data_IF_092453475379
#
_entry.id   IF_092453475379
#
_cell.length_a   1.000
_cell.length_b   1.000
_cell.length_c   1.000
_cell.angle_alpha   90.00
_cell.angle_beta   90.00
_cell.angle_gamma   90.00
#
_symmetry.space_group_name_H-M   'P 1'
#
loop_
_entity.id
_entity.type
_entity.pdbx_description
1 polymer ?
#
# COMPACT_ATOMS: atom_id res chain seq x y z
N UNK A 1 26.92 9.21 24.57
CA UNK A 1 26.09 8.31 23.00
C UNK A 1 26.78 9.34 21.77
N UNK A 2 27.40 8.43 20.76
CA UNK A 2 27.84 8.84 19.72
C UNK A 2 26.90 8.89 18.63
N UNK A 3 26.65 10.03 17.73
CA UNK A 3 25.30 10.16 17.26
C UNK A 3 25.55 9.09 16.50
N UNK A 4 26.01 8.58 15.53
CA UNK A 4 25.89 6.96 15.05
C UNK A 4 24.98 6.50 16.25
N UNK A 5 25.81 6.16 17.13
CA UNK A 5 25.04 5.21 18.29
C UNK A 5 23.63 5.94 18.86
N UNK A 6 23.19 7.06 18.34
CA UNK A 6 21.85 7.56 18.89
C UNK A 6 21.24 7.42 17.87
N UNK A 7 21.38 8.02 16.59
CA UNK A 7 20.81 7.34 15.16
C UNK A 7 20.44 5.71 15.29
N UNK A 8 20.84 4.38 15.53
CA UNK A 8 20.50 3.29 15.24
C UNK A 8 19.76 2.82 16.63
N UNK A 9 20.04 3.12 17.62
CA UNK A 9 19.45 2.49 18.69
C UNK A 9 17.95 3.33 18.80
N UNK A 10 18.09 4.81 18.98
CA UNK A 10 16.48 5.31 18.90
C UNK A 10 15.68 5.94 17.93
N UNK A 11 16.88 6.51 17.04
CA UNK A 11 15.82 7.39 15.95
C UNK A 11 15.44 6.25 14.88
N UNK A 12 16.25 5.66 14.04
CA UNK A 12 15.95 4.44 13.40
C UNK A 12 14.69 3.52 13.74
N UNK A 13 14.57 2.79 14.64
CA UNK A 13 13.71 2.01 15.23
C UNK A 13 12.59 2.55 15.54
N UNK A 14 12.67 4.29 15.80
CA UNK A 14 10.80 4.95 16.00
C UNK A 14 10.63 5.22 14.37
N UNK A 15 11.56 5.48 13.78
CA UNK A 15 11.33 6.36 12.71
C UNK A 15 10.37 5.07 11.70
N UNK A 16 10.79 4.17 11.74
CA UNK A 16 10.92 2.61 11.21
C UNK A 16 9.18 2.32 11.81
N UNK A 17 8.74 2.52 13.14
CA UNK A 17 7.57 2.26 13.53
C UNK A 17 6.06 2.90 12.81
N UNK A 18 7.27 4.78 12.19
CA UNK A 18 5.86 5.60 12.18
C UNK A 18 5.91 5.65 10.59
N UNK A 19 6.86 5.39 9.85
CA UNK A 19 6.90 5.92 8.44
C UNK A 19 5.94 4.65 7.33
N UNK A 20 6.51 2.85 8.23
CA UNK A 20 5.91 1.59 7.41
C UNK A 20 4.40 2.00 7.09
N UNK A 21 3.42 2.46 8.03
CA UNK A 21 1.80 2.54 7.68
C UNK A 21 1.50 3.26 6.38
N UNK A 22 2.57 4.74 6.39
CA UNK A 22 2.45 5.62 5.35
C UNK A 22 2.89 4.78 4.11
N UNK A 23 3.83 4.38 4.40
CA UNK A 23 5.35 3.68 2.72
C UNK A 23 3.97 2.62 2.11
N UNK A 24 3.68 1.84 3.19
CA UNK A 24 2.07 1.25 2.83
C UNK A 24 1.14 1.14 2.15
N UNK A 25 0.64 2.46 2.57
CA UNK A 25 -0.41 3.06 1.80
C UNK A 25 -0.17 3.55 0.68
N UNK A 26 0.83 3.81 0.22
CA UNK A 26 1.48 4.63 -0.91
C UNK A 26 2.34 3.11 -1.70
N UNK A 27 2.28 2.16 -1.16
CA UNK A 27 2.65 1.02 -2.14
C UNK A 27 1.44 0.51 -2.97
N UNK A 28 0.05 0.33 -2.45
CA UNK A 28 -1.11 0.12 -2.71
C UNK A 28 -1.34 0.96 -3.47
N UNK A 29 -1.12 2.48 -3.53
CA UNK A 29 -1.40 3.39 -4.59
C UNK A 29 -0.87 2.70 -5.79
N UNK A 30 0.42 2.97 -5.34
CA UNK A 30 1.10 2.70 -6.79
C UNK A 30 0.56 1.39 -7.28
N UNK A 31 0.39 0.51 -6.87
CA UNK A 31 -0.50 -0.61 -8.04
C UNK A 31 -1.24 -0.15 -8.63
N UNK A 32 -1.77 0.32 -8.53
CA UNK A 32 -3.22 1.15 -9.57
C UNK A 32 -2.46 2.34 -10.31
N UNK A 33 -1.54 3.13 -9.89
CA UNK A 33 -0.94 4.16 -10.56
C UNK A 33 -0.14 3.87 -12.16
N UNK A 34 0.70 2.57 -11.99
CA UNK A 34 0.91 1.44 -12.66
C UNK A 34 0.38 1.74 -13.74
N UNK A 35 -0.94 1.45 -13.85
CA UNK A 35 -1.97 1.77 -14.92
C UNK A 35 -1.98 2.76 -16.23
N UNK A 36 -1.51 3.97 -15.45
CA UNK A 36 -1.19 4.71 -16.43
C UNK A 36 0.32 4.96 -17.01
N UNK A 37 1.03 4.19 -16.98
CA UNK A 37 2.42 3.31 -17.63
C UNK A 37 2.03 2.78 -19.06
N UNK A 38 0.99 2.31 -19.45
CA UNK A 38 0.19 1.85 -20.45
C UNK A 38 0.89 2.87 -21.52
N UNK A 39 -0.10 3.95 -21.46
CA UNK A 39 0.17 5.16 -22.09
C UNK A 39 1.59 5.21 -23.10
N UNK A 40 2.66 5.17 -22.50
CA UNK A 40 4.03 4.50 -23.43
C UNK A 40 4.80 3.46 -23.14
N UNK A 41 3.41 2.92 -23.58
CA UNK A 41 3.68 0.98 -23.98
C UNK A 41 4.45 0.12 -22.77
N UNK A 42 4.42 0.37 -21.10
CA UNK A 42 4.70 -0.18 -20.53
C UNK A 42 3.86 -1.58 -20.39
N UNK A 43 4.51 -2.53 -20.69
CA UNK A 43 4.04 -4.11 -20.24
C UNK A 43 3.23 -3.94 -18.35
N UNK A 44 1.91 -4.06 -18.35
CA UNK A 44 1.91 -4.42 -17.36
C UNK A 44 -0.22 -4.47 -17.55
N UNK A 45 -0.67 -4.70 -16.24
CA UNK A 45 -2.20 -5.79 -16.60
C UNK A 45 -2.86 -4.81 -17.03
N UNK A 46 -3.25 -3.80 -16.95
CA UNK A 46 -3.99 -2.67 -18.21
C UNK A 46 -3.59 -3.15 -19.46
N UNK A 47 -2.18 -3.46 -19.73
CA UNK A 47 -1.94 -3.23 -21.35
C UNK A 47 -1.79 -4.61 -21.73
N UNK A 48 -2.09 -5.63 -20.56
CA UNK A 48 -2.41 -7.21 -21.39
C UNK A 48 -3.98 -7.09 -21.79
N UNK A 49 -4.58 -6.09 -20.58
CA UNK A 49 -5.62 -6.36 -20.78
C UNK A 49 -6.58 -5.80 -21.96
N UNK A 50 -5.93 -4.17 -22.14
CA UNK A 50 -6.30 -3.93 -23.54
C UNK A 50 -5.54 -4.43 -24.67
N UNK A 51 -4.77 -5.32 -24.85
CA UNK A 51 -3.99 -6.62 -26.03
C UNK A 51 -5.29 -7.39 -26.05
N UNK A 52 -5.63 -8.46 -24.83
CA UNK A 52 -6.35 -9.31 -24.98
C UNK A 52 -7.89 -8.57 -25.84
N UNK A 53 -8.41 -7.82 -25.12
CA UNK A 53 -9.63 -6.76 -25.34
C UNK A 53 -9.63 -6.64 -26.83
N UNK A 54 -8.56 -5.85 -27.32
CA UNK A 54 -8.55 -5.52 -28.74
C UNK A 54 -8.46 -6.99 -30.23
N UNK A 55 -7.57 -7.60 -29.22
CA UNK A 55 -8.01 -9.27 -30.26
C UNK A 55 -9.17 -9.84 -29.86
N UNK A 56 -9.58 -9.54 -28.89
CA UNK A 56 -11.42 -11.15 -28.88
C UNK A 56 -12.56 -9.87 -29.23
N UNK A 57 -12.12 -8.62 -29.41
CA UNK A 57 -13.24 -7.74 -29.27
C UNK A 57 -14.37 -7.74 -28.34
N UNK A 58 -14.13 -8.04 -26.92
CA UNK A 58 -14.75 -8.31 -25.96
C UNK A 58 -14.01 -7.17 -24.48
N UNK A 59 -14.40 -6.13 -24.83
CA UNK A 59 -14.14 -4.81 -23.93
C UNK A 59 -15.05 -4.93 -22.31
N UNK A 60 -15.90 -5.50 -22.30
CA UNK A 60 -16.08 -5.29 -21.19
C UNK A 60 -16.48 -6.77 -20.34
N UNK A 61 -15.82 -7.66 -20.45
CA UNK A 61 -15.75 -8.86 -20.27
C UNK A 61 -13.84 -9.01 -19.92
N UNK A 62 -13.02 -8.43 -20.95
CA UNK A 62 -11.49 -8.18 -20.29
C UNK A 62 -11.49 -7.11 -19.09
N UNK A 63 -12.22 -6.20 -19.48
CA UNK A 63 -12.05 -5.00 -18.30
C UNK A 63 -12.73 -5.24 -16.82
N UNK A 64 -14.05 -6.02 -17.01
CA UNK A 64 -14.09 -6.69 -15.85
C UNK A 64 -13.38 -7.47 -14.68
N UNK A 65 -12.92 -8.42 -15.85
CA UNK A 65 -11.43 -9.53 -15.07
C UNK A 65 -10.60 -8.48 -14.81
N UNK A 66 -10.10 -7.40 -15.20
CA UNK A 66 -9.12 -6.85 -14.97
C UNK A 66 -9.34 -5.98 -13.30
N UNK A 67 -10.60 -5.88 -13.18
CA UNK A 67 -11.03 -4.83 -12.17
C UNK A 67 -11.16 -5.91 -11.29
N UNK A 68 -11.25 -7.21 -11.16
CA UNK A 68 -11.30 -8.13 -10.44
C UNK A 68 -9.98 -8.16 -10.07
N UNK A 69 -8.90 -8.51 -10.70
CA UNK A 69 -7.56 -8.96 -10.67
C UNK A 69 -7.25 -7.66 -10.29
N UNK A 70 -6.82 -6.54 -10.32
CA UNK A 70 -6.38 -5.15 -9.29
C UNK A 70 -7.66 -4.88 -7.73
N UNK A 71 -8.31 -5.73 -7.57
CA UNK A 71 -9.39 -5.65 -6.70
C UNK A 71 -8.25 -6.47 -5.61
N UNK A 72 -8.36 -7.59 -5.82
CA UNK A 72 -7.71 -8.87 -5.35
C UNK A 72 -6.56 -8.49 -4.84
N UNK A 73 -5.72 -8.01 -6.13
CA UNK A 73 -4.06 -7.32 -5.44
C UNK A 73 -4.49 -7.07 -4.16
N UNK A 74 -5.14 -5.59 -4.45
CA UNK A 74 -4.95 -4.55 -3.47
C UNK A 74 -5.53 -4.58 -2.13
N UNK A 75 -6.49 -5.93 -2.31
CA UNK A 75 -7.46 -6.19 -1.17
C UNK A 75 -6.31 -7.45 -0.45
N UNK A 76 -5.67 -8.22 -0.96
CA UNK A 76 -4.32 -8.71 -0.38
C UNK A 76 -3.40 -7.91 0.26
N UNK A 77 -2.82 -7.00 -0.46
CA UNK A 77 -1.74 -5.82 -0.37
C UNK A 77 -2.16 -5.16 0.88
N UNK A 78 -3.52 -4.90 1.12
CA UNK A 78 -4.00 -3.73 2.40
C UNK A 78 -4.66 -5.20 3.39
N UNK A 79 -4.74 -6.37 3.61
CA UNK A 79 -4.85 -7.10 4.47
C UNK A 79 -3.17 -7.50 5.05
N UNK A 80 -2.19 -7.59 4.06
CA UNK A 80 -1.09 -7.87 4.77
C UNK A 80 0.07 -6.70 5.70
N UNK A 81 -0.27 -5.55 4.90
CA UNK A 81 -0.29 -4.24 5.52
C UNK A 81 -0.72 -4.12 7.27
N UNK A 82 -2.05 -4.11 7.09
CA UNK A 82 -3.05 -3.96 8.09
C UNK A 82 -2.26 -5.31 9.33
N UNK A 83 -2.24 -6.31 8.86
CA UNK A 83 -1.85 -7.37 9.77
C UNK A 83 -0.34 -6.92 10.57
N UNK A 84 0.61 -6.36 9.54
CA UNK A 84 2.13 -5.72 9.95
C UNK A 84 1.63 -4.23 10.64
N UNK A 85 0.86 -4.08 10.46
CA UNK A 85 0.62 -2.20 11.37
C UNK A 85 -0.13 -2.87 13.15
N UNK A 86 -0.54 -3.87 12.51
CA UNK A 86 -1.55 -4.63 14.10
C UNK A 86 -0.21 -5.25 14.98
N UNK A 87 0.84 -6.01 14.41
CA UNK A 87 1.85 -6.32 14.85
C UNK A 87 2.88 -5.34 15.61
N UNK A 88 2.63 -4.26 14.72
CA UNK A 88 4.05 -3.37 15.02
C UNK A 88 3.31 -2.30 16.70
N UNK A 89 2.23 -1.87 16.02
CA UNK A 89 1.21 -0.94 17.51
C UNK A 89 1.59 -1.75 18.61
N UNK A 90 2.17 -2.96 18.60
CA UNK A 90 1.87 -3.53 20.07
C UNK A 90 0.47 -3.45 21.26
N UNK A 91 0.58 -3.36 22.35
CA UNK A 91 -1.33 -3.81 23.43
C UNK A 91 -1.19 -2.44 23.62
N UNK A 92 -2.47 -2.28 22.45
CA UNK A 92 -3.29 -0.77 23.00
C UNK A 92 -3.57 -0.37 24.43
N UNK A 93 -2.40 -0.17 25.35
CA UNK A 93 -1.98 0.00 26.86
C UNK A 93 -1.94 1.83 26.69
N UNK A 94 -1.70 2.27 26.24
CA UNK A 94 -1.87 3.93 26.01
C UNK A 94 -3.27 4.51 26.12
N UNK A 95 -4.10 4.29 26.95
CA UNK A 95 -5.39 4.84 26.82
C UNK A 95 -4.83 6.57 26.88
N UNK A 96 -5.36 7.10 25.80
CA UNK A 96 -5.09 8.49 25.53
C UNK A 96 -5.73 9.17 26.74
N UNK A 97 -5.64 8.93 27.78
CA UNK A 97 -6.32 10.57 29.33
C UNK A 97 -5.82 11.36 28.06
N UNK A 98 -5.45 11.69 27.55
CA UNK A 98 -4.91 13.24 26.99
C UNK A 98 -6.24 13.84 26.14
N UNK A 99 -7.89 12.81 25.77
CA UNK A 99 -8.80 13.69 26.08
C UNK A 99 -9.75 14.08 26.99
N UNK A 100 -9.22 14.76 28.16
CA UNK A 100 -9.68 15.29 29.39
C UNK A 100 -9.52 16.67 29.29
N UNK A 101 -8.36 17.33 28.93
CA UNK A 101 -7.99 18.75 29.32
C UNK A 101 -7.94 20.10 28.32
N UNK A 102 -8.67 20.29 27.42
CA UNK A 102 -9.00 21.10 26.37
C UNK A 102 -10.44 21.12 26.03
N UNK A 103 -10.88 22.35 26.53
CA UNK A 103 -12.49 22.85 26.33
C UNK A 103 -12.77 23.42 25.00
#
# INVERSE_FOLDING_TARGET
>A
MNHVQTMLNVVLPQVIRNILPATGNEFVINIKDTSVLNVISVTELYFQTKSIAGNNFRYFESFFIACILYFVMTYTVTRILRYLEKKLDGSDNYNLMANQMQV
#
